data_IF_946321783487
#
_entry.id   IF_946321783487
#
_cell.length_a   1.000
_cell.length_b   1.000
_cell.length_c   1.000
_cell.angle_alpha   90.00
_cell.angle_beta   90.00
_cell.angle_gamma   90.00
#
_symmetry.space_group_name_H-M   'P 1'
#
loop_
_entity.id
_entity.type
_entity.pdbx_description
1 polymer ?
#
# COMPACT_ATOMS: atom_id res chain seq x y z
N UNK A 1 33.22 -29.95 10.32
CA UNK A 1 33.14 -28.67 9.61
C UNK A 1 32.14 -27.56 11.02
N UNK A 2 32.29 -26.19 11.24
CA UNK A 2 31.92 -26.09 11.66
C UNK A 2 30.92 -24.59 11.41
N UNK A 3 29.51 -24.97 11.97
CA UNK A 3 28.82 -23.49 11.59
C UNK A 3 28.62 -22.56 11.96
N UNK A 4 28.38 -21.46 10.99
CA UNK A 4 28.21 -19.88 11.79
C UNK A 4 27.29 -19.66 12.75
N UNK A 5 27.40 -19.22 13.97
CA UNK A 5 25.82 -18.40 14.40
C UNK A 5 25.56 -16.97 14.00
N UNK A 6 24.04 -16.48 13.70
CA UNK A 6 23.57 -15.39 13.41
C UNK A 6 22.36 -15.23 14.81
N UNK A 7 22.70 -13.69 15.35
CA UNK A 7 21.64 -13.51 16.35
C UNK A 7 20.84 -12.79 15.37
N UNK A 8 19.52 -12.93 15.18
CA UNK A 8 18.20 -12.19 14.58
C UNK A 8 17.23 -12.37 15.52
N UNK A 9 17.11 -12.19 16.49
CA UNK A 9 16.26 -12.63 17.75
C UNK A 9 15.16 -11.16 17.34
N UNK A 10 16.12 -9.99 17.42
CA UNK A 10 15.47 -8.64 17.33
C UNK A 10 15.32 -7.94 16.19
N UNK A 11 15.83 -8.41 14.67
CA UNK A 11 14.98 -8.37 13.83
C UNK A 11 14.01 -8.44 13.07
N UNK A 12 13.73 -7.56 12.05
CA UNK A 12 12.37 -8.02 11.36
C UNK A 12 12.34 -8.81 10.47
N UNK A 13 11.01 -9.98 11.27
CA UNK A 13 11.21 -11.30 10.21
C UNK A 13 10.38 -10.92 8.91
N UNK A 14 11.05 -10.63 7.94
CA UNK A 14 10.54 -10.59 7.12
C UNK A 14 9.79 -11.70 6.43
N UNK A 15 10.34 -12.95 6.44
CA UNK A 15 9.21 -13.99 6.31
C UNK A 15 8.10 -14.20 6.87
N UNK A 16 7.45 -13.59 7.51
CA UNK A 16 5.90 -13.29 7.84
C UNK A 16 4.87 -12.51 7.21
N UNK A 17 5.85 -12.13 5.91
CA UNK A 17 5.20 -11.25 5.09
C UNK A 17 4.24 -12.73 4.19
N UNK A 18 2.96 -12.31 4.06
CA UNK A 18 2.56 -12.84 3.29
C UNK A 18 2.50 -12.54 1.41
N UNK A 19 4.00 -13.08 0.82
CA UNK A 19 4.33 -12.73 -0.76
C UNK A 19 3.35 -12.68 -1.45
N UNK A 20 2.40 -13.33 -1.28
CA UNK A 20 1.38 -12.70 -2.86
C UNK A 20 0.77 -11.80 -2.79
N UNK A 21 0.22 -11.58 -1.41
CA UNK A 21 -0.51 -9.82 -1.25
C UNK A 21 0.66 -8.72 -1.33
N UNK A 22 1.16 -8.95 -1.19
CA UNK A 22 2.62 -8.18 -1.16
C UNK A 22 2.76 -7.98 -2.44
N UNK A 23 3.08 -8.42 -3.66
CA UNK A 23 3.16 -8.76 -4.75
C UNK A 23 2.00 -7.84 -5.59
N UNK A 24 0.70 -8.37 -5.01
CA UNK A 24 -0.48 -7.54 -5.69
C UNK A 24 -0.53 -5.68 -5.62
N UNK A 25 -0.23 -5.10 -4.03
CA UNK A 25 0.51 -4.32 -3.64
C UNK A 25 1.35 -3.49 -4.36
N UNK A 26 2.36 -4.04 -4.55
CA UNK A 26 3.50 -3.99 -5.84
C UNK A 26 3.02 -3.29 -6.99
N UNK A 27 2.12 -4.09 -7.71
CA UNK A 27 1.67 -3.63 -9.03
C UNK A 27 0.78 -2.70 -8.74
N UNK A 28 0.08 -2.25 -7.78
CA UNK A 28 -0.53 -1.15 -7.81
C UNK A 28 0.06 0.36 -7.44
N UNK A 29 1.30 0.12 -6.75
CA UNK A 29 2.38 1.13 -6.59
C UNK A 29 3.22 1.26 -8.04
N UNK A 30 3.51 0.07 -8.97
CA UNK A 30 4.02 0.81 -10.16
C UNK A 30 3.11 1.09 -10.95
N UNK A 31 1.44 0.29 -11.07
CA UNK A 31 0.64 1.44 -12.04
C UNK A 31 0.87 2.70 -11.51
N UNK A 32 0.55 3.10 -10.41
CA UNK A 32 0.60 5.07 -9.77
C UNK A 32 1.93 5.58 -10.60
N UNK A 33 2.86 4.75 -10.48
CA UNK A 33 4.44 4.89 -11.03
C UNK A 33 4.46 5.52 -12.46
N UNK A 34 3.67 4.47 -13.16
CA UNK A 34 3.81 4.59 -14.49
C UNK A 34 2.44 5.66 -14.96
N UNK A 35 1.34 6.34 -14.04
CA UNK A 35 0.55 6.83 -14.65
C UNK A 35 0.62 8.20 -13.76
N UNK A 36 1.50 8.15 -12.78
CA UNK A 36 1.96 9.95 -12.15
C UNK A 36 2.95 9.81 -11.97
N UNK A 37 4.14 9.13 -12.25
CA UNK A 37 5.46 9.35 -11.76
C UNK A 37 5.67 8.99 -10.53
N UNK A 38 7.15 8.29 -10.50
CA UNK A 38 7.71 8.02 -9.06
C UNK A 38 7.58 8.79 -7.90
N UNK A 39 7.24 8.70 -6.76
CA UNK A 39 6.69 9.51 -5.50
C UNK A 39 5.60 9.91 -5.75
N UNK A 40 4.80 10.60 -6.73
CA UNK A 40 3.86 11.29 -7.04
C UNK A 40 2.63 11.54 -5.48
N UNK A 41 2.75 10.60 -5.34
CA UNK A 41 1.88 10.34 -4.07
C UNK A 41 2.25 10.94 -2.62
N UNK A 42 3.22 11.88 -2.55
CA UNK A 42 3.75 12.66 -1.23
C UNK A 42 3.10 13.57 -2.16
N UNK A 43 3.36 14.22 -2.85
CA UNK A 43 2.66 15.27 -3.48
C UNK A 43 1.22 15.26 -2.90
N UNK A 44 0.50 14.56 -2.52
CA UNK A 44 -1.02 14.57 -2.47
C UNK A 44 -1.37 14.93 -1.12
N UNK A 45 -0.21 14.27 0.10
CA UNK A 45 0.21 14.85 1.03
C UNK A 45 -0.19 16.37 1.53
N UNK A 46 1.36 17.01 0.83
CA UNK A 46 1.17 18.25 0.37
C UNK A 46 -0.12 19.37 0.14
N UNK A 47 -1.21 18.87 -0.53
CA UNK A 47 -2.20 18.79 -0.71
C UNK A 47 -3.19 19.52 0.46
N UNK A 48 -3.58 20.02 1.07
CA UNK A 48 -4.88 20.55 1.93
C UNK A 48 -5.72 19.46 1.94
N UNK A 49 -5.96 18.51 2.97
CA UNK A 49 -6.80 17.20 2.96
C UNK A 49 -6.15 16.07 2.27
N UNK A 50 -5.01 15.62 2.06
CA UNK A 50 -4.14 14.59 1.65
C UNK A 50 -4.71 13.34 2.53
N UNK A 51 -4.76 13.25 3.42
CA UNK A 51 -4.83 12.01 4.26
C UNK A 51 -7.06 11.81 4.04
N UNK A 52 -7.57 12.79 4.08
CA UNK A 52 -9.00 12.89 3.54
C UNK A 52 -9.40 12.04 2.26
N UNK A 53 -8.19 12.36 1.20
CA UNK A 53 -8.32 11.33 -0.05
C UNK A 53 -7.60 10.73 -0.03
N UNK A 54 -6.47 9.84 0.85
CA UNK A 54 -6.52 9.00 0.30
C UNK A 54 -7.92 7.77 1.45
N UNK A 55 -7.96 7.98 2.60
CA UNK A 55 -8.63 7.49 3.15
C UNK A 55 -9.79 7.52 2.47
N UNK A 56 -10.89 7.86 1.92
CA UNK A 56 -11.73 7.85 0.89
C UNK A 56 -11.74 7.21 -0.22
N UNK A 57 -10.46 7.09 -0.69
CA UNK A 57 -10.01 6.52 -1.89
C UNK A 57 -9.78 4.74 -1.46
N UNK A 58 -9.19 4.92 0.05
CA UNK A 58 -9.50 3.30 0.72
C UNK A 58 -10.93 2.55 0.95
N UNK A 59 -11.77 3.88 1.48
CA UNK A 59 -12.61 3.29 1.59
C UNK A 59 -13.20 3.04 0.48
N UNK A 60 -13.64 3.55 -0.83
CA UNK A 60 -14.20 3.49 -1.92
C UNK A 60 -13.79 1.89 -3.04
N UNK A 61 -12.40 1.71 -2.65
CA UNK A 61 -12.14 -0.16 -2.46
C UNK A 61 -12.59 -0.88 -2.06
N UNK A 62 -12.89 -0.49 -0.72
CA UNK A 62 -13.00 -1.46 0.42
C UNK A 62 -14.36 -1.76 0.26
N UNK A 63 -15.06 -0.74 -0.15
CA UNK A 63 -16.70 -0.59 -0.60
C UNK A 63 -17.07 -1.61 -1.59
N UNK A 64 -16.05 -1.68 -2.93
CA UNK A 64 -16.14 -1.78 -4.03
C UNK A 64 -16.09 -3.40 -4.23
N UNK A 65 -15.20 -3.93 -3.20
CA UNK A 65 -14.78 -5.17 -2.95
C UNK A 65 -16.04 -5.83 -2.24
N UNK A 66 -16.62 -5.02 -1.08
CA UNK A 66 -17.19 -5.92 -0.27
C UNK A 66 -18.78 -5.73 -0.81
N UNK A 67 -19.21 -4.81 -0.77
CA UNK A 67 -20.91 -4.28 -1.34
C UNK A 67 -20.99 -4.79 -3.25
N UNK A 68 -19.97 -4.46 -3.87
CA UNK A 68 -20.18 -4.71 -5.71
C UNK A 68 -19.68 -6.10 -5.57
N UNK A 69 -18.92 -6.82 -4.76
CA UNK A 69 -18.68 -8.17 -5.25
C UNK A 69 -16.98 -8.24 -6.24
N UNK A 70 -16.77 -6.53 -6.83
CA UNK A 70 -15.89 -6.44 -7.66
C UNK A 70 -14.39 -6.85 -7.18
N UNK A 71 -13.71 -8.19 -7.67
CA UNK A 71 -12.61 -8.15 -6.90
C UNK A 71 -11.29 -7.29 -7.76
N UNK A 72 -11.36 -6.72 -8.78
CA UNK A 72 -10.19 -5.62 -9.54
C UNK A 72 -10.98 -4.72 -10.40
N UNK A 73 -9.69 -3.60 -9.86
CA UNK A 73 -10.57 -1.96 -10.12
C UNK A 73 -10.62 -2.01 -11.83
N UNK A 74 -11.94 -1.60 -12.34
CA UNK A 74 -12.05 -1.85 -13.57
C UNK A 74 -10.96 -0.97 -14.28
N UNK A 75 -10.10 0.34 -14.34
CA UNK A 75 -9.24 0.86 -14.17
C UNK A 75 -7.98 0.52 -14.68
N UNK A 76 -7.37 0.09 -13.58
CA UNK A 76 -5.93 -0.89 -13.40
C UNK A 76 -6.05 -2.44 -13.71
N UNK A 77 -6.91 -2.99 -13.62
CA UNK A 77 -7.40 -4.27 -13.33
C UNK A 77 -6.50 -4.99 -12.45
N UNK A 78 -5.97 -4.48 -11.41
CA UNK A 78 -5.78 -4.77 -9.84
C UNK A 78 -6.50 -5.19 -8.87
N UNK A 79 -6.16 -5.86 -8.33
CA UNK A 79 -7.11 -6.32 -6.98
C UNK A 79 -7.51 -5.06 -5.95
N UNK A 80 -8.72 -4.57 -5.89
CA UNK A 80 -9.69 -3.40 -4.45
C UNK A 80 -8.53 -3.57 -3.57
N UNK A 81 -8.73 -4.86 -2.72
CA UNK A 81 -8.12 -4.66 -1.54
C UNK A 81 -6.50 -4.42 -1.90
N UNK A 82 -6.09 -4.80 -2.84
CA UNK A 82 -4.21 -3.88 -2.38
C UNK A 82 -4.23 -2.64 -2.93
N UNK A 83 -5.10 -2.03 -3.56
CA UNK A 83 -5.28 -0.73 -3.79
C UNK A 83 -5.51 0.36 -2.61
N UNK A 84 -6.39 -0.29 -1.83
CA UNK A 84 -6.98 0.09 -0.40
C UNK A 84 -5.86 -0.24 0.39
N UNK A 85 -4.74 -1.59 0.32
CA UNK A 85 -3.86 -1.53 1.27
C UNK A 85 -2.25 -0.52 0.69
N UNK A 86 -2.22 0.00 -0.62
CA UNK A 86 -1.90 1.22 -0.69
C UNK A 86 -1.86 2.37 -0.22
N UNK A 87 -3.33 2.66 -0.16
CA UNK A 87 -3.97 3.83 0.29
C UNK A 87 -3.48 4.27 1.73
N UNK A 88 -3.88 2.46 2.51
CA UNK A 88 -3.05 2.42 3.57
C UNK A 88 -1.55 2.78 4.21
N UNK A 89 -1.42 2.29 3.13
CA UNK A 89 0.63 2.64 3.50
C UNK A 89 1.17 4.12 3.33
N UNK A 90 0.21 4.30 2.15
CA UNK A 90 0.70 6.01 2.07
C UNK A 90 0.16 7.06 3.31
N UNK A 91 -1.20 6.97 4.11
CA UNK A 91 -1.65 7.14 4.92
C UNK A 91 -0.62 6.76 6.19
N UNK A 92 -0.30 5.54 6.83
CA UNK A 92 0.30 5.14 7.87
C UNK A 92 2.13 5.75 7.63
N UNK A 93 2.43 6.20 6.13
CA UNK A 93 3.69 6.77 6.52
C UNK A 93 3.79 8.21 6.70
N UNK A 94 3.02 9.20 5.88
CA UNK A 94 2.41 10.54 6.68
C UNK A 94 1.82 10.50 7.95
N UNK A 95 1.66 9.13 8.78
CA UNK A 95 1.35 9.54 10.01
C UNK A 95 2.66 9.55 10.93
N UNK A 96 3.33 8.33 9.94
CA UNK A 96 4.93 8.40 10.88
C UNK A 96 5.81 9.29 10.36
N UNK A 97 6.02 10.09 9.69
CA UNK A 97 6.75 11.28 9.05
C UNK A 97 6.21 12.86 9.78
N UNK A 98 5.52 12.51 10.75
CA UNK A 98 4.81 13.85 11.51
C UNK A 98 3.80 15.04 10.99
N UNK A 99 3.07 14.57 9.26
CA UNK A 99 2.79 15.51 8.84
C UNK A 99 1.09 15.61 9.35
N UNK A 100 1.03 15.16 10.51
CA UNK A 100 -0.62 15.35 11.26
C UNK A 100 -0.25 16.08 12.33
#
# INVERSE_FOLDING_TARGET
MELGVKYDQEKLRWDLLPMGPIKEVIKVLMYGVNKYAVNNWQKVALDKGGDTRYYNAAMRHIDAWFSEEEKNDTESRYHHLAHAICCLLYLLWFDMEGDK
#
